data_IF_033729218695
#
_entry.id   IF_033729218695
#
_cell.length_a   1.000
_cell.length_b   1.000
_cell.length_c   1.000
_cell.angle_alpha   90.00
_cell.angle_beta   90.00
_cell.angle_gamma   90.00
#
_symmetry.space_group_name_H-M   'P 1'
#
loop_
_entity.id
_entity.type
_entity.pdbx_description
1 polymer ?
#
# COMPACT_ATOMS: atom_id res chain seq x y z
N UNK A 1 -15.84 -3.42 -11.60
CA UNK A 1 -14.91 -2.95 -12.19
C UNK A 1 -14.56 -3.86 -13.50
N UNK A 2 -14.83 -3.12 -14.66
CA UNK A 2 -14.57 -4.13 -15.83
C UNK A 2 -12.90 -4.10 -16.30
N UNK A 3 -12.36 -3.36 -15.39
CA UNK A 3 -10.34 -3.36 -15.75
C UNK A 3 -10.18 -4.61 -14.88
N UNK A 4 -10.33 -5.41 -13.55
CA UNK A 4 -10.51 -6.43 -13.41
C UNK A 4 -11.41 -7.51 -12.91
N UNK A 5 -11.94 -7.45 -13.80
CA UNK A 5 -12.99 -8.35 -13.94
C UNK A 5 -13.94 -8.87 -12.28
N UNK A 6 -14.01 -7.73 -11.47
CA UNK A 6 -14.15 -7.97 -9.70
C UNK A 6 -15.25 -7.40 -9.30
N UNK A 7 -15.80 -7.98 -8.58
CA UNK A 7 -17.25 -6.91 -8.22
C UNK A 7 -16.51 -6.28 -6.86
N UNK A 8 -17.83 -5.37 -6.88
CA UNK A 8 -17.80 -4.43 -5.50
C UNK A 8 -19.43 -4.44 -5.11
N UNK A 9 -19.71 -4.73 -3.87
CA UNK A 9 -21.07 -4.41 -3.08
C UNK A 9 -21.15 -3.23 -2.57
N UNK A 10 -21.41 -2.69 -2.44
CA UNK A 10 -21.77 -0.98 -1.61
C UNK A 10 -23.33 -0.92 -0.69
N UNK A 11 -22.95 -1.14 0.57
CA UNK A 11 -24.04 -1.35 1.53
C UNK A 11 -24.36 0.46 2.13
N UNK A 12 -25.36 1.17 1.01
CA UNK A 12 -25.75 2.27 1.51
C UNK A 12 -27.07 2.45 2.57
N UNK A 13 -26.80 3.45 3.43
CA UNK A 13 -28.50 3.64 4.05
C UNK A 13 -29.47 4.20 2.96
N UNK A 14 -30.85 3.90 3.21
CA UNK A 14 -31.44 4.67 2.25
C UNK A 14 -32.84 4.46 3.37
N UNK A 15 -33.42 5.50 2.84
CA UNK A 15 -34.80 5.52 3.32
C UNK A 15 -35.72 6.46 2.62
N UNK A 16 -37.20 5.64 2.18
CA UNK A 16 -38.21 6.00 0.94
C UNK A 16 -37.58 6.22 0.36
N UNK A 17 -36.51 5.22 -0.23
CA UNK A 17 -35.73 5.26 -1.34
C UNK A 17 -34.53 6.39 -2.01
N UNK A 18 -34.37 6.99 -1.01
CA UNK A 18 -33.41 8.18 -1.14
C UNK A 18 -32.08 7.84 0.12
N UNK A 19 -30.91 8.30 -0.70
CA UNK A 19 -29.77 7.73 0.41
C UNK A 19 -29.78 8.86 1.53
N UNK A 20 -29.39 8.17 2.73
CA UNK A 20 -29.03 9.03 3.60
C UNK A 20 -27.72 9.28 4.02
N UNK A 21 -27.24 10.48 3.48
CA UNK A 21 -25.82 11.42 4.15
C UNK A 21 -25.45 11.81 5.57
N UNK A 22 -26.46 12.06 6.35
CA UNK A 22 -26.44 12.08 7.60
C UNK A 22 -25.77 10.97 8.71
N UNK A 23 -25.14 11.09 9.57
CA UNK A 23 -24.92 10.12 10.42
C UNK A 23 -24.18 10.50 11.31
N UNK A 24 -23.61 9.25 12.68
CA UNK A 24 -22.54 9.87 13.56
C UNK A 24 -20.53 9.00 13.20
N UNK A 25 -21.12 8.48 11.94
CA UNK A 25 -19.80 7.48 11.38
C UNK A 25 -18.24 8.46 11.21
N UNK A 26 -17.58 8.33 12.10
CA UNK A 26 -16.18 8.88 12.10
C UNK A 26 -14.97 7.95 11.80
N UNK A 27 -14.49 8.67 10.84
CA UNK A 27 -13.20 8.51 9.87
C UNK A 27 -12.16 9.28 10.40
N UNK A 28 -10.78 8.73 10.79
CA UNK A 28 -9.83 9.56 11.51
C UNK A 28 -9.32 10.36 9.78
N UNK A 29 -9.25 11.46 10.36
CA UNK A 29 -8.62 12.10 9.04
C UNK A 29 -9.74 13.14 8.52
N UNK A 30 -11.37 12.80 8.65
CA UNK A 30 -12.66 13.27 8.17
C UNK A 30 -13.17 14.44 8.77
N UNK A 31 -12.78 15.40 8.43
CA UNK A 31 -13.51 16.22 9.68
C UNK A 31 -14.99 15.98 10.18
N UNK A 32 -15.74 15.90 9.28
CA UNK A 32 -17.33 15.38 9.68
C UNK A 32 -17.76 14.23 9.69
N UNK A 33 -18.79 13.66 10.60
CA UNK A 33 -19.03 12.62 10.42
C UNK A 33 -20.21 12.37 9.44
N UNK A 34 -20.42 11.08 8.85
CA UNK A 34 -21.82 10.87 8.20
C UNK A 34 -22.44 9.71 8.50
N UNK A 35 -23.33 9.05 7.24
CA UNK A 35 -23.63 7.90 7.33
C UNK A 35 -22.69 6.71 6.50
N UNK A 36 -22.60 5.62 6.82
CA UNK A 36 -21.61 4.89 6.58
C UNK A 36 -21.47 4.23 5.23
N UNK A 37 -20.87 3.86 4.68
CA UNK A 37 -20.69 3.44 3.28
C UNK A 37 -20.16 2.02 3.38
N UNK A 38 -20.46 0.71 3.46
CA UNK A 38 -19.45 -0.03 3.60
C UNK A 38 -19.44 -0.85 2.01
N UNK A 39 -18.32 -1.08 1.85
CA UNK A 39 -17.71 -1.69 0.76
C UNK A 39 -17.37 -2.94 1.05
N UNK A 40 -17.67 -3.70 -0.18
CA UNK A 40 -17.01 -5.85 0.37
C UNK A 40 -16.62 -5.80 -1.31
N UNK A 41 -15.18 -6.11 -1.39
CA UNK A 41 -14.49 -6.31 -1.83
C UNK A 41 -14.99 -7.70 -2.48
N UNK A 42 -15.69 -8.58 -3.53
CA UNK A 42 -15.77 -9.71 -3.96
C UNK A 42 -14.73 -10.46 -4.15
N UNK A 43 -13.78 -11.43 -3.91
CA UNK A 43 -13.05 -12.31 -3.96
C UNK A 43 -12.08 -11.18 -4.63
N UNK A 44 -11.48 -10.17 -3.81
CA UNK A 44 -9.97 -9.59 -4.53
C UNK A 44 -9.21 -9.66 -5.10
N UNK A 45 -8.34 -10.96 -4.90
CA UNK A 45 -7.23 -11.66 -5.41
C UNK A 45 -7.17 -11.75 -6.57
N UNK A 46 -6.33 -11.63 -7.25
CA UNK A 46 -5.94 -11.46 -8.67
C UNK A 46 -6.43 -10.69 -9.71
N UNK A 47 -6.34 -9.52 -9.21
CA UNK A 47 -6.10 -8.58 -10.29
C UNK A 47 -5.80 -8.14 -11.32
N UNK A 48 -4.58 -8.95 -11.57
CA UNK A 48 -3.57 -9.07 -12.55
C UNK A 48 -3.63 -10.26 -13.34
N UNK A 49 -4.89 -11.13 -12.96
CA UNK A 49 -4.78 -12.40 -13.87
C UNK A 49 -4.09 -13.51 -12.92
N UNK A 50 -2.97 -12.98 -12.04
CA UNK A 50 -2.02 -14.00 -11.80
C UNK A 50 -2.34 -14.65 -10.47
N UNK A 51 -3.67 -14.64 -9.52
CA UNK A 51 -3.92 -15.18 -8.54
C UNK A 51 -3.28 -14.25 -6.99
N UNK A 52 -3.67 -14.68 -6.11
CA UNK A 52 -3.32 -14.01 -4.76
C UNK A 52 -1.43 -13.44 -4.82
N UNK A 53 -0.89 -14.70 -5.26
CA UNK A 53 0.53 -14.46 -5.21
C UNK A 53 1.39 -14.44 -6.81
N UNK A 54 1.29 -13.78 -7.82
CA UNK A 54 1.65 -13.34 -8.98
C UNK A 54 2.65 -14.26 -9.08
N UNK A 55 3.56 -14.36 -8.23
CA UNK A 55 5.00 -15.10 -8.79
C UNK A 55 4.71 -16.57 -8.41
N UNK A 56 3.94 -17.02 -7.52
CA UNK A 56 3.73 -18.12 -6.78
C UNK A 56 4.32 -18.45 -5.63
N UNK A 57 4.70 -17.64 -4.92
CA UNK A 57 5.48 -17.80 -3.72
C UNK A 57 5.65 -16.53 -2.73
N UNK A 58 5.76 -17.18 -1.85
CA UNK A 58 5.05 -16.07 -0.48
C UNK A 58 6.24 -14.81 -0.24
N UNK A 59 7.49 -15.39 -0.77
CA UNK A 59 8.80 -14.71 -0.68
C UNK A 59 9.74 -14.83 -1.81
N UNK A 60 9.60 -13.80 -2.61
CA UNK A 60 10.80 -13.51 -3.81
C UNK A 60 11.85 -12.53 -3.24
N UNK A 61 13.28 -12.83 -3.84
CA UNK A 61 14.68 -11.89 -4.01
C UNK A 61 14.05 -11.16 -5.29
N UNK A 62 14.93 -9.54 -4.95
CA UNK A 62 15.13 -8.96 -6.02
C UNK A 62 16.96 -8.47 -5.84
N UNK A 63 17.69 -8.33 -6.82
CA UNK A 63 19.16 -7.75 -6.97
C UNK A 63 18.76 -6.32 -6.91
N UNK A 64 19.00 -5.68 -6.29
CA UNK A 64 19.05 -3.82 -5.98
C UNK A 64 20.25 -3.80 -6.34
N UNK A 65 20.53 -2.74 -7.40
CA UNK A 65 21.84 -2.43 -7.71
C UNK A 65 21.95 -1.38 -6.63
N UNK A 66 23.30 -1.80 -5.84
CA UNK A 66 24.48 -1.15 -4.99
C UNK A 66 24.10 -1.73 -3.92
N UNK A 67 22.92 -2.39 -3.64
CA UNK A 67 22.68 -2.93 -2.09
C UNK A 67 22.70 -4.08 -2.24
N UNK A 68 22.82 -4.80 -2.92
CA UNK A 68 22.04 -6.66 -3.05
C UNK A 68 21.25 -6.61 -3.51
N UNK A 69 20.93 -8.30 -2.65
CA UNK A 69 19.50 -9.38 -3.11
C UNK A 69 18.71 -8.43 -1.58
N UNK A 70 17.44 -8.89 -1.60
CA UNK A 70 16.57 -8.33 -0.34
C UNK A 70 15.23 -8.97 -1.12
N UNK A 71 14.98 -9.54 0.42
CA UNK A 71 13.73 -10.62 0.14
C UNK A 71 12.56 -9.59 0.48
N UNK A 72 11.35 -10.17 -0.76
CA UNK A 72 10.12 -9.19 -0.87
C UNK A 72 8.68 -10.07 -0.77
N UNK A 73 7.92 -10.12 -0.29
CA UNK A 73 6.27 -10.30 -0.50
C UNK A 73 5.23 -9.45 -1.63
N UNK A 74 5.11 -10.41 -2.87
CA UNK A 74 4.37 -9.49 -3.78
C UNK A 74 3.14 -9.86 -3.48
N UNK A 75 2.15 -9.42 -3.38
CA UNK A 75 0.70 -9.62 -2.88
C UNK A 75 -0.41 -9.04 -3.86
N UNK A 76 -1.40 -9.69 -4.69
CA UNK A 76 -2.42 -9.36 -5.45
C UNK A 76 -3.99 -9.15 -4.64
N UNK A 77 -4.04 -8.75 -3.50
CA UNK A 77 -5.26 -8.73 -2.62
C UNK A 77 -5.47 -7.34 -2.92
N UNK A 78 -6.36 -7.09 -4.36
CA UNK A 78 -7.21 -6.39 -4.40
C UNK A 78 -6.22 -4.70 -5.30
N UNK A 79 -4.82 -5.20 -4.67
CA UNK A 79 -4.06 -4.22 -5.68
C UNK A 79 -2.96 -4.84 -5.53
N UNK A 80 -1.99 -4.96 -6.93
CA UNK A 80 -0.61 -5.63 -6.33
C UNK A 80 -0.05 -4.58 -5.19
N UNK A 81 0.54 -5.13 -4.70
CA UNK A 81 1.68 -4.51 -3.59
C UNK A 81 3.03 -5.18 -3.23
N UNK A 82 4.17 -4.48 -3.16
CA UNK A 82 4.99 -5.28 -2.76
C UNK A 82 5.78 -4.62 -1.40
N UNK A 83 5.97 -5.73 -0.45
CA UNK A 83 6.14 -5.83 0.69
C UNK A 83 7.49 -6.46 1.09
N UNK A 84 8.33 -5.12 1.65
CA UNK A 84 9.57 -5.05 1.74
C UNK A 84 10.14 -4.96 3.25
N UNK A 85 10.69 -5.22 3.95
CA UNK A 85 11.32 -4.79 5.21
C UNK A 85 11.84 -3.52 5.13
N UNK A 86 11.29 -2.62 6.40
CA UNK A 86 12.11 -1.34 6.15
C UNK A 86 13.67 -1.73 6.71
N UNK A 87 14.28 -2.23 7.77
CA UNK A 87 15.53 -2.98 7.61
C UNK A 87 16.27 -3.00 6.83
N UNK A 88 15.59 -3.86 5.89
CA UNK A 88 16.24 -3.96 4.57
C UNK A 88 17.02 -2.63 3.56
N UNK A 89 16.19 -1.99 3.91
CA UNK A 89 15.99 -0.68 3.15
C UNK A 89 16.98 0.37 4.14
N UNK A 90 17.09 -0.04 5.26
CA UNK A 90 17.81 1.45 6.17
C UNK A 90 16.97 2.03 6.66
N UNK A 91 15.62 1.67 6.81
CA UNK A 91 14.95 2.26 7.58
C UNK A 91 14.44 1.89 8.83
N UNK A 92 13.51 2.68 9.18
CA UNK A 92 13.13 2.41 10.97
C UNK A 92 11.67 1.58 10.60
N UNK A 93 10.99 2.24 10.19
CA UNK A 93 9.57 2.07 10.00
C UNK A 93 8.27 2.94 10.42
N UNK A 94 9.41 3.69 11.09
CA UNK A 94 8.69 5.51 11.82
C UNK A 94 8.91 6.45 11.36
N UNK A 95 9.36 6.78 10.01
CA UNK A 95 9.72 7.98 8.99
C UNK A 95 8.53 8.26 8.63
N UNK A 96 8.26 9.54 9.27
CA UNK A 96 6.85 10.65 8.90
C UNK A 96 7.20 10.53 7.15
N UNK A 97 5.87 10.88 6.57
CA UNK A 97 6.15 11.17 4.83
C UNK A 97 6.77 12.12 4.66
N UNK A 98 6.76 13.25 5.40
CA UNK A 98 7.66 14.49 5.20
C UNK A 98 8.82 14.01 4.99
N UNK A 99 9.57 13.18 5.95
CA UNK A 99 11.14 12.59 5.85
C UNK A 99 11.40 12.18 4.64
N UNK A 100 10.78 11.05 4.38
CA UNK A 100 10.74 9.87 3.18
C UNK A 100 10.88 10.91 1.82
N UNK A 101 9.79 12.24 1.80
CA UNK A 101 9.51 12.75 0.70
C UNK A 101 10.74 13.80 0.64
N UNK A 102 11.58 14.26 1.34
CA UNK A 102 12.53 14.89 1.55
C UNK A 102 13.54 14.69 1.41
N UNK A 103 14.11 13.02 1.21
CA UNK A 103 14.83 12.15 0.95
C UNK A 103 14.95 11.47 -0.72
N UNK A 104 15.57 12.59 -1.84
CA UNK A 104 15.42 11.77 -2.80
C UNK A 104 16.37 10.45 -3.14
N UNK A 105 17.49 10.17 -1.86
CA UNK A 105 18.15 8.86 -2.52
C UNK A 105 17.36 7.54 -1.87
N UNK A 106 16.51 8.19 -1.07
CA UNK A 106 15.12 7.28 -0.08
C UNK A 106 14.33 6.92 -1.27
N UNK A 107 13.69 7.98 -1.58
CA UNK A 107 12.66 7.91 -2.85
C UNK A 107 12.99 7.10 -4.40
N UNK A 108 14.22 7.44 -4.26
CA UNK A 108 14.89 6.62 -5.87
C UNK A 108 15.40 5.30 -5.27
N UNK A 109 15.79 4.38 -4.07
CA UNK A 109 15.66 3.44 -3.71
C UNK A 109 14.05 2.42 -3.98
N UNK A 110 13.47 3.33 -3.08
CA UNK A 110 12.20 2.72 -2.93
C UNK A 110 11.60 2.70 -4.39
N UNK A 111 11.78 3.56 -5.66
CA UNK A 111 11.17 3.27 -6.74
C UNK A 111 12.32 2.45 -7.18
N UNK A 112 12.95 2.22 -7.51
CA UNK A 112 13.95 1.22 -7.73
C UNK A 112 13.41 -0.34 -7.62
N UNK A 113 13.28 -0.44 -6.15
CA UNK A 113 12.66 -1.50 -5.57
C UNK A 113 11.19 -2.10 -5.87
N UNK A 114 10.51 -1.36 -6.11
CA UNK A 114 8.96 -1.16 -6.66
C UNK A 114 9.06 -1.54 -8.08
N UNK A 115 10.65 -0.63 -8.58
CA UNK A 115 10.18 -0.98 -10.62
C UNK A 115 10.88 -2.52 -10.66
N UNK A 116 11.88 -3.10 -9.89
CA UNK A 116 12.26 -4.25 -10.55
C UNK A 116 11.29 -5.51 -9.89
N UNK A 117 10.10 -5.04 -9.25
CA UNK A 117 9.03 -6.06 -8.80
C UNK A 117 7.92 -5.70 -10.10
N UNK A 118 7.60 -4.54 -10.66
CA UNK A 118 6.89 -4.60 -11.96
C UNK A 118 7.90 -5.30 -12.87
N UNK A 119 9.02 -4.91 -13.01
CA UNK A 119 9.66 -5.74 -13.94
C UNK A 119 9.66 -7.81 -14.14
N UNK A 120 9.34 -8.00 -12.55
CA UNK A 120 9.67 -9.48 -11.97
C UNK A 120 7.97 -9.60 -12.23
N UNK A 121 7.30 -9.14 -12.53
CA UNK A 121 5.68 -8.88 -12.61
C UNK A 121 5.68 -9.63 -14.41
N UNK A 122 5.87 -9.07 -14.68
CA UNK A 122 6.19 -8.68 -16.11
C UNK A 122 5.01 -7.87 -16.85
N UNK A 123 5.15 -6.64 -15.97
CA UNK A 123 4.53 -5.39 -16.76
C UNK A 123 5.19 -4.21 -17.16
N UNK A 124 6.69 -4.33 -16.86
CA UNK A 124 7.17 -3.66 -17.67
C UNK A 124 8.72 -4.27 -18.19
N UNK A 125 10.05 -4.16 -18.85
CA UNK A 125 10.73 -4.54 -19.37
C UNK A 125 11.69 -3.94 -19.18
N UNK A 126 12.29 -2.27 -18.24
CA UNK A 126 13.33 -2.06 -17.70
C UNK A 126 13.08 -1.25 -16.27
N UNK A 127 13.25 -1.65 -15.12
CA UNK A 127 13.06 -0.85 -13.74
C UNK A 127 13.19 0.43 -14.08
N UNK A 128 13.95 0.91 -14.20
CA UNK A 128 14.18 2.24 -14.74
C UNK A 128 13.12 3.43 -15.35
N UNK A 129 12.00 2.91 -15.84
CA UNK A 129 11.31 3.45 -16.89
C UNK A 129 9.74 3.13 -15.63
N UNK A 130 9.68 2.30 -14.70
CA UNK A 130 8.56 2.32 -14.00
C UNK A 130 7.75 3.40 -13.18
N UNK A 131 8.26 4.52 -13.16
CA UNK A 131 7.83 5.83 -12.72
C UNK A 131 6.40 6.36 -13.65
N UNK A 132 7.04 6.02 -14.92
CA UNK A 132 5.88 6.70 -16.22
C UNK A 132 5.40 5.59 -16.96
N UNK A 133 6.22 4.02 -17.30
CA UNK A 133 5.15 3.12 -17.60
C UNK A 133 4.04 2.11 -16.76
N UNK A 134 4.38 1.95 -15.16
CA UNK A 134 3.17 2.27 -14.68
C UNK A 134 3.58 2.70 -13.20
N UNK A 135 2.34 3.80 -13.33
CA UNK A 135 3.54 4.69 -11.89
C UNK A 135 1.99 4.08 -10.72
N UNK A 136 1.16 3.27 -11.04
CA UNK A 136 0.66 3.07 -9.76
C UNK A 136 0.26 1.46 -9.50
N UNK A 137 1.18 1.13 -10.21
CA UNK A 137 1.16 -0.66 -9.96
C UNK A 137 2.87 -1.25 -10.37
N UNK A 138 3.12 -2.43 -9.64
CA UNK A 138 2.82 -2.65 -8.05
C UNK A 138 2.73 -1.13 -7.06
N UNK A 139 1.79 -0.81 -6.37
CA UNK A 139 2.51 -0.46 -5.04
C UNK A 139 3.34 -0.79 -4.24
N UNK A 140 3.98 0.20 -3.34
CA UNK A 140 4.93 -0.77 -2.19
C UNK A 140 4.77 -0.13 -0.67
N UNK A 141 5.01 -1.18 -0.24
CA UNK A 141 4.98 -0.44 1.20
C UNK A 141 6.31 -1.20 1.94
N UNK A 142 6.96 -0.17 3.22
CA UNK A 142 7.97 -1.43 4.18
C UNK A 142 7.22 -1.28 5.37
N UNK A 143 7.53 -2.01 5.98
CA UNK A 143 6.83 -2.88 7.04
C UNK A 143 8.25 -3.43 8.04
N UNK A 144 8.07 -2.82 8.80
CA UNK A 144 8.73 -2.91 10.33
C UNK A 144 7.69 -3.63 11.49
N UNK A 145 8.43 -4.39 12.70
CA UNK A 145 7.72 -4.33 13.77
C UNK A 145 7.16 -3.69 14.87
N UNK A 146 6.19 -4.00 15.20
CA UNK A 146 4.93 -3.09 16.19
C UNK A 146 5.25 -2.46 17.29
N UNK A 147 5.45 -1.52 17.06
CA UNK A 147 6.23 -0.09 17.94
C UNK A 147 5.62 0.69 18.45
N UNK A 148 5.51 1.68 19.37
CA UNK A 148 5.21 2.72 20.14
C UNK A 148 4.17 3.91 19.02
N UNK A 149 3.57 4.60 18.73
CA UNK A 149 4.14 5.44 17.92
C UNK A 149 2.51 6.91 18.16
N UNK A 150 3.17 8.03 17.56
CA UNK A 150 1.78 8.73 18.05
C UNK A 150 1.14 9.35 16.73
N UNK A 151 0.07 9.17 16.56
CA UNK A 151 -1.06 9.86 15.52
C UNK A 151 -0.99 11.53 15.54
N UNK A 152 -1.11 11.52 14.36
CA UNK A 152 -1.34 12.96 13.61
C UNK A 152 -2.25 13.71 14.74
N UNK A 153 -3.36 13.39 15.40
CA UNK A 153 -4.03 13.71 16.32
C UNK A 153 -3.53 13.86 17.67
N UNK A 154 -2.19 13.30 17.64
CA UNK A 154 -1.81 12.91 19.35
C UNK A 154 -1.96 12.03 20.26
N UNK A 155 -2.69 11.18 19.40
CA UNK A 155 -2.90 9.82 20.72
C UNK A 155 -1.80 8.85 20.42
N UNK A 156 -1.69 8.23 21.27
CA UNK A 156 -0.49 7.25 21.47
C UNK A 156 -1.00 5.78 21.08
N UNK A 157 -0.62 5.09 20.45
CA UNK A 157 -1.09 3.90 19.87
C UNK A 157 0.32 2.68 20.63
N UNK A 158 -0.32 1.69 21.40
CA UNK A 158 0.69 0.39 21.91
C UNK A 158 1.24 -0.33 21.16
N UNK A 159 2.15 -0.96 20.69
CA UNK A 159 2.28 -1.82 20.10
C UNK A 159 1.67 -3.04 20.05
N UNK A 160 1.13 -3.06 21.36
CA UNK A 160 0.38 -3.81 21.84
C UNK A 160 -1.00 -4.13 20.91
N UNK A 161 -1.28 -3.09 20.83
CA UNK A 161 -2.42 -2.77 20.08
C UNK A 161 -2.58 -2.85 18.08
N UNK A 162 -1.41 -3.09 17.66
CA UNK A 162 -1.04 -3.37 16.39
C UNK A 162 0.06 -4.73 16.08
N UNK A 163 -0.28 -5.31 14.59
CA UNK A 163 0.90 -6.55 14.42
C UNK A 163 2.16 -5.64 14.17
N UNK A 164 1.69 -4.80 13.09
CA UNK A 164 3.23 -4.55 12.65
C UNK A 164 2.94 -2.49 12.38
N UNK A 165 4.36 -2.04 11.65
CA UNK A 165 4.13 -0.77 11.77
C UNK A 165 4.55 -0.42 9.70
N UNK A 166 3.38 0.57 9.10
CA UNK A 166 3.62 0.09 7.74
C UNK A 166 3.55 1.57 7.36
N UNK A 167 4.37 1.92 6.03
CA UNK A 167 4.59 2.86 5.07
C UNK A 167 4.21 2.75 3.27
N UNK A 168 2.82 2.84 3.42
CA UNK A 168 2.80 2.86 2.13
C UNK A 168 3.23 3.54 1.23
N UNK A 169 4.23 3.69 -0.40
CA UNK A 169 4.53 4.71 -1.30
C UNK A 169 3.52 4.51 -2.58
N UNK A 170 2.90 5.84 -3.04
CA UNK A 170 1.44 5.70 -3.57
C UNK A 170 2.18 7.25 -4.56
N UNK A 171 2.44 6.65 -5.99
CA UNK A 171 2.91 7.82 -6.75
C UNK A 171 4.12 8.29 -6.78
N UNK A 172 5.70 7.40 -6.34
CA UNK A 172 6.57 7.57 -6.25
C UNK A 172 7.08 8.33 -4.74
N UNK A 173 5.84 8.55 -3.75
CA UNK A 173 5.84 9.52 -2.69
C UNK A 173 5.57 8.65 -1.27
N UNK A 174 5.90 8.76 -0.20
CA UNK A 174 5.53 8.27 0.74
C UNK A 174 3.53 9.25 1.11
N UNK A 175 2.62 7.99 1.28
CA UNK A 175 1.48 8.63 1.57
C UNK A 175 1.11 9.03 2.57
N UNK A 176 0.33 10.51 2.73
CA UNK A 176 0.09 10.77 4.04
C UNK A 176 -0.64 9.96 4.95
N UNK A 177 -1.56 9.51 4.60
CA UNK A 177 -2.92 8.61 5.33
C UNK A 177 -2.80 7.45 5.68
N UNK A 178 -0.87 6.79 5.55
CA UNK A 178 -0.95 5.41 6.07
C UNK A 178 0.55 5.35 6.27
#
# INVERSE_FOLDING_TARGET
NTNTDKVIAADVKTEEGRVIYQGDFKIAGVPTPASPIKLKFIDPAGTLKMGLLPTGKAVDVLEVPGMGSIEVSIIDAANPLVFVKAEDLGLSGKELPEEINANEEKLELLETVRGLAAVKLGLISDYKKSAWETPGIPKMTFVAEADDYITSDGKMIKKEEIDLLSRMMSMQKAHPSY
#
